data_IF_130968042269
#
_entry.id   IF_130968042269
#
_cell.length_a   1.000
_cell.length_b   1.000
_cell.length_c   1.000
_cell.angle_alpha   90.00
_cell.angle_beta   90.00
_cell.angle_gamma   90.00
#
_symmetry.space_group_name_H-M   'P 1'
#
loop_
_entity.id
_entity.type
_entity.pdbx_description
1 polymer ?
#
# COMPACT_ATOMS: atom_id res chain seq x y z
N UNK A 1 -24.25 -29.62 -12.10
CA UNK A 1 -23.24 -30.27 -12.97
C UNK A 1 -22.07 -29.71 -11.83
N UNK A 2 -21.12 -30.14 -10.67
CA UNK A 2 -20.39 -29.50 -9.85
C UNK A 2 -18.99 -29.65 -10.29
N UNK A 3 -18.46 -28.19 -10.70
CA UNK A 3 -16.61 -28.11 -10.71
C UNK A 3 -16.40 -27.94 -9.68
N UNK A 4 -15.64 -28.77 -9.12
CA UNK A 4 -13.89 -28.41 -8.24
C UNK A 4 -12.56 -28.23 -8.78
N UNK A 5 -12.48 -26.93 -8.11
CA UNK A 5 -11.31 -26.30 -8.79
C UNK A 5 -10.51 -26.91 -7.79
N UNK A 6 -9.13 -27.27 -7.81
CA UNK A 6 -8.16 -27.64 -6.47
C UNK A 6 -7.49 -26.42 -5.73
N UNK A 7 -7.67 -26.54 -4.61
CA UNK A 7 -6.87 -24.81 -4.31
C UNK A 7 -5.41 -24.89 -3.90
N UNK A 8 -5.15 -23.45 -4.24
CA UNK A 8 -3.35 -23.72 -3.83
C UNK A 8 -3.21 -23.25 -2.58
N UNK A 9 -2.18 -23.64 -2.44
CA UNK A 9 -1.77 -24.04 -0.48
C UNK A 9 -1.90 -22.55 -0.21
N UNK A 10 -2.63 -22.75 1.18
CA UNK A 10 -3.20 -21.42 1.84
C UNK A 10 -4.33 -21.08 1.56
N UNK A 11 -5.24 -21.83 0.48
CA UNK A 11 -6.30 -21.48 0.23
C UNK A 11 -7.93 -22.44 0.61
N UNK A 12 -9.07 -22.02 0.74
CA UNK A 12 -10.17 -22.65 1.29
C UNK A 12 -10.88 -22.94 0.07
N UNK A 13 -11.55 -24.15 0.16
CA UNK A 13 -12.58 -24.38 -0.36
C UNK A 13 -13.78 -23.86 -0.43
N UNK A 14 -14.83 -22.92 -0.96
CA UNK A 14 -15.51 -21.56 -0.55
C UNK A 14 -16.78 -22.00 -1.77
N UNK A 15 -18.10 -22.65 -1.39
CA UNK A 15 -19.25 -23.01 -2.01
C UNK A 15 -19.94 -21.24 -2.55
N UNK A 16 -19.80 -21.16 -3.46
CA UNK A 16 -20.88 -19.86 -4.39
C UNK A 16 -21.83 -20.08 -4.86
N UNK A 17 -22.78 -18.92 -4.67
CA UNK A 17 -24.26 -19.46 -5.31
C UNK A 17 -24.90 -18.26 -6.05
N UNK A 18 -24.57 -18.24 -7.45
CA UNK A 18 -25.11 -17.56 -8.41
C UNK A 18 -26.47 -18.05 -8.81
N UNK A 19 -27.40 -17.05 -8.73
CA UNK A 19 -28.75 -18.08 -9.45
C UNK A 19 -28.88 -19.35 -8.95
N UNK A 20 -29.30 -20.53 -9.93
CA UNK A 20 -29.42 -21.40 -9.81
C UNK A 20 -27.74 -22.46 -10.09
N UNK A 21 -27.08 -21.34 -10.30
CA UNK A 21 -25.80 -21.94 -10.22
C UNK A 21 -24.90 -22.04 -9.19
N UNK A 22 -24.19 -23.65 -8.32
CA UNK A 22 -23.44 -23.74 -7.34
C UNK A 22 -22.13 -23.94 -8.17
N UNK A 23 -20.85 -23.26 -7.34
CA UNK A 23 -19.60 -23.39 -7.43
C UNK A 23 -18.60 -23.74 -6.55
N UNK A 24 -17.72 -24.57 -6.89
CA UNK A 24 -16.56 -24.93 -5.37
C UNK A 24 -15.86 -24.26 -6.45
N UNK A 25 -15.10 -23.21 -5.41
CA UNK A 25 -13.97 -21.97 -5.56
C UNK A 25 -13.27 -21.83 -4.64
N UNK A 26 -11.71 -22.07 -5.34
CA UNK A 26 -11.07 -21.63 -4.11
C UNK A 26 -10.68 -20.65 -3.75
N UNK A 27 -10.68 -20.43 -2.53
CA UNK A 27 -10.95 -18.79 -1.86
C UNK A 27 -9.86 -18.33 -0.96
N UNK A 28 -9.24 -17.13 -0.83
CA UNK A 28 -7.95 -16.67 -0.13
C UNK A 28 -8.57 -16.71 1.07
N UNK A 29 -8.38 -16.78 2.15
CA UNK A 29 -8.29 -16.32 3.78
C UNK A 29 -8.40 -14.68 4.13
N UNK A 30 -8.98 -14.17 4.44
CA UNK A 30 -8.96 -12.50 4.57
C UNK A 30 -8.48 -12.11 6.06
N UNK A 31 -8.21 -10.82 6.21
CA UNK A 31 -8.03 -10.34 7.80
C UNK A 31 -9.70 -10.56 8.73
N UNK A 32 -10.30 -10.16 8.12
CA UNK A 32 -12.16 -10.24 8.46
C UNK A 32 -12.47 -11.59 8.73
N UNK A 33 -12.65 -12.47 9.65
CA UNK A 33 -13.39 -14.04 9.88
C UNK A 33 -14.47 -14.21 9.35
N UNK A 34 -14.36 -15.28 8.73
CA UNK A 34 -15.78 -15.43 8.20
C UNK A 34 -15.83 -14.80 7.05
N UNK A 35 -15.08 -13.91 6.56
CA UNK A 35 -15.08 -13.66 4.81
C UNK A 35 -14.15 -13.89 4.11
N UNK A 36 -13.96 -14.60 2.98
CA UNK A 36 -12.98 -14.87 1.83
C UNK A 36 -13.14 -14.52 0.47
N UNK A 37 -12.21 -14.50 -0.42
CA UNK A 37 -12.05 -13.95 -1.53
C UNK A 37 -11.87 -15.22 -2.62
N UNK A 38 -12.63 -15.09 -3.60
CA UNK A 38 -13.23 -15.95 -4.46
C UNK A 38 -13.29 -15.44 -6.09
N UNK A 39 -12.52 -16.02 -7.08
CA UNK A 39 -12.08 -15.27 -8.20
C UNK A 39 -13.68 -15.27 -8.54
N UNK A 40 -14.15 -14.60 -9.69
CA UNK A 40 -15.56 -14.58 -10.08
C UNK A 40 -15.75 -15.48 -11.18
N UNK A 41 -17.10 -15.99 -11.68
CA UNK A 41 -16.77 -16.60 -12.71
C UNK A 41 -18.99 -16.54 -12.97
N UNK A 42 -18.79 -16.96 -14.24
CA UNK A 42 -20.39 -16.17 -14.96
C UNK A 42 -21.15 -17.04 -15.62
N UNK A 43 -21.06 -18.65 -14.87
CA UNK A 43 -21.89 -19.72 -15.92
C UNK A 43 -20.96 -20.43 -17.12
N UNK A 44 -20.38 -19.32 -17.44
CA UNK A 44 -19.25 -20.43 -18.73
C UNK A 44 -17.95 -19.87 -19.07
N UNK A 45 -17.88 -18.30 -18.35
CA UNK A 45 -16.69 -17.80 -18.03
C UNK A 45 -15.95 -17.17 -17.08
N UNK A 46 -14.89 -17.17 -16.68
CA UNK A 46 -14.17 -16.33 -15.48
C UNK A 46 -14.04 -14.74 -15.89
N UNK A 47 -14.49 -13.73 -14.93
CA UNK A 47 -14.39 -12.70 -15.36
C UNK A 47 -12.78 -11.85 -15.24
N UNK A 48 -11.86 -12.37 -14.35
CA UNK A 48 -10.87 -11.69 -14.19
C UNK A 48 -11.08 -11.00 -12.82
N UNK A 49 -12.60 -11.02 -11.72
CA UNK A 49 -11.98 -9.75 -10.60
C UNK A 49 -12.50 -11.35 -9.92
N UNK A 50 -12.65 -10.32 -9.05
CA UNK A 50 -13.02 -11.11 -7.09
C UNK A 50 -14.10 -10.75 -6.83
N UNK A 51 -14.94 -11.25 -5.49
CA UNK A 51 -16.18 -11.77 -4.96
C UNK A 51 -15.42 -12.05 -3.25
N UNK A 52 -15.54 -10.91 -2.47
CA UNK A 52 -15.74 -11.58 -1.17
C UNK A 52 -17.15 -12.47 -0.77
N UNK A 53 -16.70 -13.38 -0.07
CA UNK A 53 -17.86 -14.51 -0.15
C UNK A 53 -17.93 -14.34 1.37
N UNK A 54 -19.10 -14.71 2.33
CA UNK A 54 -19.67 -14.75 3.51
C UNK A 54 -19.71 -16.72 3.51
N UNK A 55 -18.61 -16.91 4.16
CA UNK A 55 -18.16 -18.26 4.25
C UNK A 55 -19.47 -19.37 4.68
N UNK A 56 -19.65 -18.81 5.70
CA UNK A 56 -20.87 -19.12 6.76
C UNK A 56 -22.50 -19.79 5.78
N UNK A 57 -22.68 -19.03 4.76
CA UNK A 57 -23.91 -19.20 4.37
C UNK A 57 -23.70 -19.18 2.55
N UNK A 58 -22.46 -19.02 2.03
CA UNK A 58 -21.94 -18.94 0.79
C UNK A 58 -22.67 -17.81 -0.06
N UNK A 59 -22.71 -16.62 0.81
CA UNK A 59 -23.56 -15.41 0.19
C UNK A 59 -22.18 -14.47 -0.35
N UNK A 60 -22.74 -13.77 -1.94
CA UNK A 60 -21.61 -13.02 -2.29
C UNK A 60 -21.79 -11.67 -1.68
N UNK A 61 -20.77 -10.78 -1.28
CA UNK A 61 -21.11 -9.32 -0.94
C UNK A 61 -19.56 -8.68 -1.07
N UNK A 62 -19.81 -7.47 -2.36
CA UNK A 62 -20.71 -7.04 -2.75
C UNK A 62 -21.74 -8.11 -4.10
N UNK A 63 -22.42 -7.66 -4.56
CA UNK A 63 -22.93 -8.47 -5.49
C UNK A 63 -22.68 -8.57 -6.86
N UNK A 64 -21.24 -7.50 -6.94
CA UNK A 64 -20.73 -7.21 -8.46
C UNK A 64 -19.29 -7.40 -7.92
N UNK A 65 -18.84 -7.92 -9.01
CA UNK A 65 -17.51 -8.36 -8.65
C UNK A 65 -16.67 -7.01 -9.21
N UNK A 66 -15.44 -7.33 -8.31
CA UNK A 66 -14.32 -6.03 -8.05
C UNK A 66 -12.88 -6.49 -8.33
N UNK A 67 -12.29 -5.85 -8.95
CA UNK A 67 -10.82 -6.05 -9.05
C UNK A 67 -10.02 -6.57 -7.66
N UNK A 68 -9.09 -6.30 -7.50
CA UNK A 68 -9.11 -7.68 -6.53
C UNK A 68 -8.35 -6.62 -4.99
N UNK A 69 -7.75 -5.35 -5.53
CA UNK A 69 -7.47 -4.00 -4.47
C UNK A 69 -8.80 -3.73 -3.78
N UNK A 70 -9.98 -3.22 -4.62
CA UNK A 70 -11.19 -3.68 -4.19
C UNK A 70 -11.64 -4.17 -3.26
N UNK A 71 -11.77 -5.55 -4.01
CA UNK A 71 -12.55 -6.73 -2.86
C UNK A 71 -11.64 -7.13 -1.70
N UNK A 72 -10.63 -6.80 -1.63
CA UNK A 72 -9.85 -6.80 -0.13
C UNK A 72 -10.20 -5.53 0.67
N UNK A 73 -9.99 -4.31 -0.38
CA UNK A 73 -10.50 -3.25 0.69
C UNK A 73 -12.32 -3.27 0.89
N UNK A 74 -13.00 -3.85 0.41
CA UNK A 74 -14.43 -4.31 1.03
C UNK A 74 -14.84 -4.88 1.62
N UNK A 75 -13.53 -5.91 1.84
CA UNK A 75 -13.86 -6.92 2.98
C UNK A 75 -13.08 -6.58 4.46
N UNK A 76 -11.88 -5.59 4.47
CA UNK A 76 -11.57 -5.05 5.45
C UNK A 76 -12.97 -4.18 6.19
N UNK A 77 -13.27 -3.26 4.97
CA UNK A 77 -14.57 -2.36 5.96
C UNK A 77 -15.30 -2.77 6.06
N UNK A 78 -16.07 -4.61 5.62
CA UNK A 78 -16.82 -5.09 6.29
C UNK A 78 -16.90 -5.55 7.42
N UNK A 79 -15.60 -5.59 7.67
CA UNK A 79 -14.94 -5.92 9.18
C UNK A 79 -15.02 -5.01 9.86
N UNK A 80 -15.03 -4.14 10.04
CA UNK A 80 -14.82 -2.63 10.63
C UNK A 80 -16.30 -2.13 11.11
N UNK A 81 -17.54 -2.99 10.77
CA UNK A 81 -18.80 -3.02 11.22
C UNK A 81 -19.62 -3.35 12.47
N UNK A 82 -18.73 -4.17 13.33
CA UNK A 82 -18.76 -5.17 14.45
C UNK A 82 -20.16 -5.75 14.42
N UNK A 83 -19.96 -6.26 13.04
CA UNK A 83 -20.66 -7.97 12.65
C UNK A 83 -19.75 -8.67 12.86
N UNK A 84 -20.30 -10.07 13.40
CA UNK A 84 -19.97 -11.09 13.32
C UNK A 84 -19.90 -11.93 12.25
N UNK A 85 -18.80 -12.01 11.36
CA UNK A 85 -18.96 -12.74 10.01
C UNK A 85 -18.93 -13.86 10.01
N UNK A 86 -18.71 -14.96 11.16
CA UNK A 86 -18.79 -16.30 11.77
C UNK A 86 -19.48 -16.52 11.50
N UNK A 87 -20.73 -16.35 12.22
CA UNK A 87 -21.84 -16.40 12.09
C UNK A 87 -23.34 -16.72 10.58
N UNK A 88 -23.94 -17.80 10.64
CA UNK A 88 -24.54 -17.62 9.65
C UNK A 88 -25.52 -16.91 9.64
N UNK A 89 -25.95 -16.12 8.02
CA UNK A 89 -26.81 -14.74 8.41
C UNK A 89 -28.26 -15.18 8.46
N UNK A 90 -28.42 -16.83 8.69
CA UNK A 90 -30.15 -16.91 9.25
C UNK A 90 -30.22 -17.01 10.55
N UNK A 91 -29.04 -17.16 11.44
CA UNK A 91 -29.36 -16.86 12.56
C UNK A 91 -28.87 -15.17 13.35
N UNK A 92 -28.10 -14.40 12.26
CA UNK A 92 -28.08 -13.22 13.10
C UNK A 92 -29.22 -12.07 13.10
N UNK A 93 -29.19 -11.49 14.37
CA UNK A 93 -30.87 -10.73 14.68
C UNK A 93 -30.73 -9.94 14.05
N UNK A 94 -29.30 -9.52 13.29
CA UNK A 94 -29.08 -8.49 12.98
C UNK A 94 -28.85 -7.41 11.57
N UNK A 95 -29.86 -8.73 10.56
CA UNK A 95 -29.91 -8.39 8.96
C UNK A 95 -30.10 -7.28 8.56
N UNK A 96 -30.89 -5.94 9.31
CA UNK A 96 -31.06 -5.13 9.15
C UNK A 96 -29.86 -4.33 8.82
N UNK A 97 -28.73 -4.42 9.66
CA UNK A 97 -27.77 -3.84 10.22
C UNK A 97 -26.42 -4.52 9.51
N UNK A 98 -26.59 -6.10 9.29
CA UNK A 98 -25.69 -6.69 7.96
C UNK A 98 -26.36 -5.93 6.07
N UNK A 99 -27.75 -5.81 6.30
CA UNK A 99 -28.10 -5.19 5.10
C UNK A 99 -27.73 -3.82 4.94
N UNK A 100 -27.77 -2.99 5.72
CA UNK A 100 -27.27 -1.62 5.59
C UNK A 100 -25.69 -1.41 5.37
N UNK A 101 -24.57 -2.46 6.02
CA UNK A 101 -23.33 -2.22 6.34
C UNK A 101 -23.08 -2.89 4.45
N UNK A 102 -23.48 -3.99 4.24
CA UNK A 102 -23.35 -4.06 2.66
C UNK A 102 -23.33 -3.21 1.55
N UNK A 103 -24.59 -2.63 1.97
CA UNK A 103 -25.27 -1.38 0.85
C UNK A 103 -24.57 -0.38 0.74
N UNK A 104 -23.88 -0.27 1.89
CA UNK A 104 -23.12 1.39 2.01
C UNK A 104 -21.67 0.88 1.62
N UNK A 105 -21.33 -0.15 1.91
CA UNK A 105 -19.49 -0.42 1.56
C UNK A 105 -19.38 -0.91 -0.29
N UNK A 106 -20.95 -1.44 -0.59
CA UNK A 106 -20.60 -1.42 -1.96
C UNK A 106 -20.80 -0.10 -2.75
N UNK A 107 -21.61 0.76 -2.67
CA UNK A 107 -21.96 2.10 -3.49
C UNK A 107 -20.52 3.03 -3.02
N UNK A 108 -19.87 3.09 -1.95
CA UNK A 108 -18.64 3.20 -1.94
C UNK A 108 -17.35 2.76 -2.64
N UNK A 109 -17.70 1.43 -2.82
CA UNK A 109 -16.51 0.23 -3.13
C UNK A 109 -16.71 1.14 -5.55
N UNK A 110 -18.53 1.24 -5.24
CA UNK A 110 -18.85 1.48 -6.88
C UNK A 110 -18.02 2.76 -7.18
N UNK A 111 -18.42 3.77 -6.41
CA UNK A 111 -17.64 4.80 -6.56
C UNK A 111 -16.39 5.10 -6.63
N UNK A 112 -15.50 4.71 -5.93
CA UNK A 112 -13.90 4.79 -5.55
C UNK A 112 -13.61 3.73 -6.94
N UNK A 113 -13.98 3.17 -7.46
CA UNK A 113 -13.60 1.94 -8.52
C UNK A 113 -13.91 3.21 -9.86
N UNK A 114 -15.24 3.76 -9.57
CA UNK A 114 -15.16 4.75 -11.13
C UNK A 114 -14.06 5.93 -11.06
N UNK A 115 -13.95 6.32 -10.02
CA UNK A 115 -13.13 7.85 -9.48
C UNK A 115 -11.70 6.98 -9.69
N UNK A 116 -11.26 5.66 -9.52
CA UNK A 116 -9.97 5.34 -9.60
C UNK A 116 -9.46 5.59 -8.13
N UNK A 117 -9.76 5.54 -6.83
CA UNK A 117 -9.23 6.11 -6.00
C UNK A 117 -9.44 4.97 -4.71
N UNK A 118 -8.59 4.46 -3.61
CA UNK A 118 -9.03 3.91 -2.90
C UNK A 118 -10.64 4.16 -1.84
N UNK A 119 -11.24 2.90 -1.20
CA UNK A 119 -12.12 2.99 -1.13
C UNK A 119 -12.09 3.66 0.47
N UNK A 120 -11.18 3.82 1.11
CA UNK A 120 -10.98 5.39 1.59
C UNK A 120 -9.35 5.15 2.17
N UNK A 121 -8.75 6.13 2.84
CA UNK A 121 -7.30 6.68 2.76
C UNK A 121 -7.09 6.32 4.28
N UNK A 122 -6.18 5.33 4.15
CA UNK A 122 -5.76 4.74 5.50
C UNK A 122 -4.43 5.74 6.08
N UNK A 123 -4.00 6.95 5.56
CA UNK A 123 -3.61 7.94 6.07
C UNK A 123 -2.99 9.51 5.42
N UNK A 124 -2.60 10.40 5.97
CA UNK A 124 -2.43 11.33 5.02
C UNK A 124 -1.30 10.95 4.45
N UNK A 125 -0.80 11.39 3.52
CA UNK A 125 0.52 11.12 2.44
C UNK A 125 1.52 12.09 2.77
N UNK A 126 1.29 13.12 3.25
CA UNK A 126 2.28 14.30 3.52
C UNK A 126 2.81 13.70 5.28
N UNK A 127 3.54 13.28 6.01
CA UNK A 127 4.35 13.35 6.83
C UNK A 127 5.45 14.37 6.96
N UNK A 128 5.41 14.89 8.27
CA UNK A 128 6.70 15.48 8.85
C UNK A 128 7.33 14.65 9.63
N UNK A 129 8.60 14.87 8.95
CA UNK A 129 9.72 14.18 9.60
C UNK A 129 10.48 14.87 10.77
N UNK A 130 10.52 14.26 12.17
CA UNK A 130 11.24 15.07 13.09
C UNK A 130 12.31 15.34 12.48
N UNK A 131 13.25 16.72 12.74
CA UNK A 131 14.72 17.05 12.64
C UNK A 131 15.36 15.71 12.21
N UNK A 132 16.40 16.11 11.35
CA UNK A 132 17.07 14.83 10.99
C UNK A 132 18.74 14.96 11.15
N UNK A 133 19.20 14.04 11.62
CA UNK A 133 20.74 13.94 11.76
C UNK A 133 21.15 13.83 11.00
N UNK A 134 21.98 14.71 10.11
CA UNK A 134 22.74 14.47 9.17
C UNK A 134 24.22 14.93 9.40
N UNK A 135 25.14 13.69 8.48
CA UNK A 135 26.63 13.70 8.46
C UNK A 135 26.83 14.44 7.16
N UNK A 136 27.67 15.45 7.49
CA UNK A 136 28.36 16.09 6.51
C UNK A 136 30.15 15.58 6.59
N UNK A 137 30.16 15.33 5.60
CA UNK A 137 31.93 14.82 5.46
C UNK A 137 32.56 16.42 4.52
N UNK A 138 33.76 16.77 5.25
CA UNK A 138 34.36 17.93 4.49
C UNK A 138 35.24 17.28 4.06
N UNK A 139 35.82 16.36 2.68
CA UNK A 139 36.50 16.18 1.96
C UNK A 139 37.77 17.22 1.64
N UNK A 140 38.65 16.14 1.77
CA UNK A 140 40.13 17.16 1.95
C UNK A 140 41.14 16.49 0.96
N UNK A 141 40.49 16.78 -0.25
CA UNK A 141 40.98 16.28 -1.37
C UNK A 141 42.18 18.06 -1.88
N UNK A 142 43.45 18.07 -1.16
CA UNK A 142 43.96 18.94 -1.65
C UNK A 142 44.34 18.80 -3.44
N UNK A 143 43.75 19.28 -4.23
CA UNK A 143 44.22 19.18 -5.44
C UNK A 143 43.18 19.03 -6.43
N UNK A 144 42.32 19.71 -7.25
CA UNK A 144 41.94 19.57 -9.03
C UNK A 144 41.71 18.08 -9.57
N UNK A 145 40.61 17.53 -8.74
CA UNK A 145 39.64 16.55 -10.39
C UNK A 145 38.76 16.22 -9.28
N UNK A 146 37.30 17.24 -9.94
CA UNK A 146 36.31 17.31 -9.45
C UNK A 146 35.81 16.19 -9.22
N UNK A 147 35.55 15.49 -8.30
CA UNK A 147 34.26 14.07 -7.88
C UNK A 147 33.39 14.39 -6.98
N UNK A 148 31.84 14.16 -7.44
CA UNK A 148 30.90 15.11 -6.86
C UNK A 148 30.81 14.34 -5.48
N UNK A 149 31.15 14.47 -4.25
CA UNK A 149 31.44 14.48 -2.99
C UNK A 149 29.99 13.17 -2.62
N UNK A 150 30.18 12.28 -2.56
CA UNK A 150 29.15 11.13 -2.20
C UNK A 150 28.71 11.75 -0.22
N UNK A 151 29.21 12.95 0.24
CA UNK A 151 28.56 12.63 1.12
C UNK A 151 28.03 14.13 1.18
N UNK A 152 27.91 14.92 0.25
CA UNK A 152 26.69 15.96 0.04
C UNK A 152 24.90 15.80 0.16
N UNK A 153 25.15 13.98 0.04
CA UNK A 153 23.49 13.93 0.39
C UNK A 153 23.96 12.96 1.36
N UNK A 154 24.50 12.97 2.63
CA UNK A 154 24.89 11.60 3.25
C UNK A 154 23.46 11.59 4.06
N UNK A 155 23.32 10.52 4.28
CA UNK A 155 22.33 9.64 5.00
C UNK A 155 21.54 10.88 6.57
N UNK A 156 19.82 10.93 6.03
CA UNK A 156 19.59 11.11 7.52
C UNK A 156 18.67 10.31 8.36
N UNK A 157 19.03 10.73 9.48
CA UNK A 157 18.66 9.52 10.17
C UNK A 157 18.05 10.34 11.45
N UNK A 158 16.65 9.33 12.04
CA UNK A 158 15.45 10.11 12.50
C UNK A 158 16.68 9.72 14.14
N UNK A 159 17.09 9.07 14.49
CA UNK A 159 17.61 8.87 15.63
C UNK A 159 19.11 8.90 15.87
N UNK A 160 20.11 9.49 17.21
CA UNK A 160 21.10 9.81 17.46
C UNK A 160 22.05 8.11 17.22
N UNK A 161 21.12 7.01 17.51
CA UNK A 161 21.50 5.33 17.30
C UNK A 161 21.79 5.30 15.91
N UNK A 162 21.41 5.54 15.38
CA UNK A 162 21.13 5.88 13.79
C UNK A 162 22.93 6.15 13.17
N UNK A 163 22.66 7.57 13.55
CA UNK A 163 24.29 7.95 13.58
C UNK A 163 25.47 7.47 13.97
N UNK A 164 25.30 6.75 15.12
CA UNK A 164 26.26 6.06 15.68
C UNK A 164 26.67 4.92 15.29
N UNK A 165 25.34 3.87 14.62
CA UNK A 165 25.91 2.78 14.28
C UNK A 165 26.30 2.60 12.94
N UNK A 166 26.26 4.00 12.19
CA UNK A 166 26.79 4.27 10.87
C UNK A 166 28.41 4.45 10.83
N UNK A 167 28.42 5.49 11.94
CA UNK A 167 30.01 5.89 12.08
C UNK A 167 30.38 4.63 12.86
N UNK A 168 30.23 3.62 13.36
CA UNK A 168 30.76 2.64 13.63
C UNK A 168 31.02 1.36 12.45
N UNK A 169 29.79 1.64 11.83
CA UNK A 169 30.18 0.60 10.68
C UNK A 169 31.07 1.08 9.40
N UNK A 170 31.29 2.18 9.72
CA UNK A 170 32.42 3.44 9.16
C UNK A 170 33.89 3.55 9.31
N UNK A 171 33.90 3.44 10.77
CA UNK A 171 35.09 2.87 11.64
C UNK A 171 35.82 1.77 11.47
N UNK A 172 34.59 0.15 11.20
CA UNK A 172 34.77 -0.81 11.35
C UNK A 172 35.33 -1.38 9.84
N UNK A 173 35.21 -0.35 8.47
CA UNK A 173 35.04 -0.95 7.72
C UNK A 173 36.40 -0.94 6.87
N UNK A 174 37.44 -1.74 6.78
CA UNK A 174 38.56 -1.88 6.25
C UNK A 174 38.78 -0.86 4.97
N UNK A 175 37.91 -0.95 3.84
CA UNK A 175 37.48 -0.26 2.54
C UNK A 175 36.74 0.89 2.98
N UNK A 176 36.17 1.30 3.92
CA UNK A 176 36.44 3.09 4.03
C UNK A 176 37.30 3.88 3.76
N UNK A 177 37.24 4.88 2.81
CA UNK A 177 38.36 5.37 1.83
C UNK A 177 38.64 6.16 3.45
N UNK A 178 40.14 6.23 3.52
CA UNK A 178 40.85 7.39 4.69
C UNK A 178 40.89 8.71 4.16
N UNK A 179 40.33 8.54 2.85
CA UNK A 179 39.78 10.10 2.47
C UNK A 179 38.27 10.88 3.02
N UNK A 180 37.94 9.69 3.61
CA UNK A 180 36.53 10.74 4.79
C UNK A 180 37.98 11.64 5.62
N UNK A 181 37.21 12.72 5.24
CA UNK A 181 38.32 13.28 6.65
C UNK A 181 37.21 14.04 8.11
N UNK A 182 37.05 15.06 8.04
CA UNK A 182 36.35 15.96 9.44
C UNK A 182 34.91 15.54 8.79
N UNK A 183 34.45 14.68 9.34
CA UNK A 183 32.95 14.28 9.56
C UNK A 183 32.34 15.21 10.69
N UNK A 184 31.49 15.69 10.22
CA UNK A 184 30.81 17.07 10.86
C UNK A 184 29.47 15.99 11.07
N UNK A 185 28.73 16.31 12.26
CA UNK A 185 27.69 16.42 12.39
C UNK A 185 26.64 17.34 12.92
N UNK A 186 25.49 17.31 12.33
CA UNK A 186 24.55 18.64 12.50
C UNK A 186 22.80 17.79 12.88
N UNK A 187 22.40 18.68 13.29
CA UNK A 187 20.96 18.91 12.96
C UNK A 187 20.27 19.57 12.75
N UNK A 188 19.12 18.94 11.59
CA UNK A 188 18.06 19.72 11.01
C UNK A 188 17.30 20.82 11.79
N UNK A 189 17.55 22.38 11.54
CA UNK A 189 16.40 23.03 12.56
C UNK A 189 14.92 23.19 12.02
N UNK A 190 14.52 23.06 10.54
CA UNK A 190 13.29 22.74 10.19
C UNK A 190 13.18 21.73 10.32
N UNK A 191 11.19 21.44 9.68
CA UNK A 191 10.73 20.32 9.86
C UNK A 191 11.02 20.14 8.41
N UNK A 192 11.63 18.83 8.29
CA UNK A 192 11.54 18.15 7.18
C UNK A 192 9.98 17.28 6.56
N UNK A 193 9.88 17.16 5.10
CA UNK A 193 8.03 16.09 4.96
C UNK A 193 8.61 15.08 4.36
N UNK A 194 7.97 14.04 4.60
CA UNK A 194 8.05 12.92 3.58
C UNK A 194 6.92 12.86 2.71
N UNK A 195 6.80 12.25 1.73
CA UNK A 195 5.57 11.57 0.53
C UNK A 195 5.43 10.18 1.17
N UNK A 196 4.18 9.48 1.36
CA UNK A 196 3.80 8.13 1.65
C UNK A 196 2.76 8.01 0.73
N UNK A 197 2.64 6.96 0.65
CA UNK A 197 1.04 5.91 0.00
C UNK A 197 -0.28 6.04 1.10
N UNK A 198 -1.19 6.74 0.34
CA UNK A 198 -2.75 6.91 1.53
C UNK A 198 -3.71 5.48 0.97
N UNK A 199 -3.12 4.65 -0.06
CA UNK A 199 -3.58 3.91 0.10
C UNK A 199 -4.00 2.70 1.18
N UNK A 200 -5.15 2.19 1.65
CA UNK A 200 -4.81 1.11 2.44
C UNK A 200 -4.23 0.08 1.79
N UNK A 201 -4.09 -0.77 2.81
CA UNK A 201 -2.99 -2.27 2.91
C UNK A 201 -2.48 -2.00 1.68
N UNK A 202 -1.67 -0.90 1.29
CA UNK A 202 0.21 -0.77 0.75
C UNK A 202 1.11 -0.49 1.64
N UNK A 203 1.79 -2.23 1.32
CA UNK A 203 2.96 -2.35 1.65
C UNK A 203 3.94 -2.33 1.75
N UNK A 204 3.90 -0.66 0.34
CA UNK A 204 5.10 -0.08 0.01
C UNK A 204 4.95 1.15 0.87
N UNK A 205 5.30 1.10 2.56
CA UNK A 205 5.85 2.16 2.87
C UNK A 205 7.04 2.61 2.36
N UNK A 206 7.38 2.55 1.59
CA UNK A 206 8.37 3.12 0.81
C UNK A 206 8.42 4.67 0.20
N UNK A 207 8.99 5.17 0.80
CA UNK A 207 8.49 7.23 0.62
C UNK A 207 8.98 7.31 -1.07
N UNK A 208 8.44 8.44 -1.50
CA UNK A 208 8.32 8.92 -3.02
C UNK A 208 9.41 9.30 -3.75
N UNK A 209 10.31 9.82 -2.81
CA UNK A 209 11.82 10.31 -3.14
C UNK A 209 12.54 9.19 -2.25
N UNK A 210 13.52 8.58 -3.03
CA UNK A 210 15.23 7.77 -2.02
C UNK A 210 15.82 8.52 -2.84
N UNK A 211 17.00 8.66 -2.25
CA UNK A 211 18.27 8.76 -2.69
C UNK A 211 19.35 7.54 -3.22
N UNK A 212 19.99 7.82 -4.02
CA UNK A 212 20.84 6.69 -4.81
C UNK A 212 22.15 6.65 -3.77
N UNK A 213 22.30 5.70 -3.30
CA UNK A 213 23.79 5.64 -3.09
C UNK A 213 24.37 4.85 -4.38
N UNK A 214 25.53 4.44 -4.54
CA UNK A 214 26.11 3.68 -5.03
C UNK A 214 26.46 2.04 -4.28
N UNK A 215 25.49 1.61 -4.76
CA UNK A 215 25.95 0.26 -3.79
C UNK A 215 24.10 -0.37 -4.39
N UNK A 216 24.36 -1.53 -4.91
CA UNK A 216 23.28 -2.38 -5.42
C UNK A 216 21.85 -2.33 -4.71
N UNK A 217 20.95 -1.16 -4.74
CA UNK A 217 19.36 -1.51 -4.59
C UNK A 217 19.05 -0.94 -3.09
N UNK A 218 19.58 -0.53 -2.47
CA UNK A 218 19.15 0.11 -1.32
C UNK A 218 18.93 1.65 -1.61
N UNK A 219 17.44 2.26 -1.29
CA UNK A 219 16.44 2.90 -1.61
C UNK A 219 16.64 3.94 -0.26
N UNK A 220 17.18 5.07 0.31
CA UNK A 220 17.66 5.80 1.31
C UNK A 220 16.24 7.13 1.42
N UNK A 221 15.13 6.90 2.19
CA UNK A 221 14.51 8.14 2.04
C UNK A 221 15.10 9.13 2.21
N UNK A 222 14.75 9.96 1.06
CA UNK A 222 15.60 11.32 1.19
C UNK A 222 14.11 12.67 1.67
N UNK A 223 13.57 12.72 3.16
CA UNK A 223 13.09 13.38 3.59
C UNK A 223 13.51 15.42 3.42
N UNK A 224 12.52 16.28 3.02
CA UNK A 224 13.49 17.49 2.35
C UNK A 224 12.23 18.45 3.32
N UNK A 225 12.69 19.69 3.40
CA UNK A 225 11.64 21.11 3.81
C UNK A 225 11.27 21.29 2.41
N UNK A 226 11.63 21.04 1.51
CA UNK A 226 10.87 21.39 -0.17
C UNK A 226 9.49 20.52 -0.56
N UNK A 227 8.27 20.88 -0.33
CA UNK A 227 7.03 19.76 -0.10
C UNK A 227 6.86 19.99 -1.81
N UNK A 228 7.34 21.05 -2.43
CA UNK A 228 6.86 21.48 -3.39
C UNK A 228 7.71 20.33 -5.05
N UNK A 229 8.99 20.82 -4.61
CA UNK A 229 10.29 19.50 -4.94
C UNK A 229 9.97 17.87 -5.08
N UNK A 230 9.14 17.70 -3.52
CA UNK A 230 8.85 16.25 -3.62
C UNK A 230 7.90 15.88 -4.43
N UNK A 231 6.51 16.73 -4.43
CA UNK A 231 5.44 16.92 -5.56
C UNK A 231 5.76 16.71 -6.57
N UNK A 232 6.83 17.43 -7.43
CA UNK A 232 7.41 17.63 -8.56
C UNK A 232 8.12 16.16 -9.06
N UNK A 233 9.21 15.24 -8.56
CA UNK A 233 9.75 14.50 -8.58
C UNK A 233 9.02 13.08 -8.39
N UNK A 234 8.26 13.10 -7.32
CA UNK A 234 6.79 12.02 -6.81
C UNK A 234 6.04 11.50 -8.15
N UNK A 235 5.50 12.65 -9.46
CA UNK A 235 4.85 12.85 -10.26
C UNK A 235 5.88 12.44 -11.28
N UNK A 236 7.28 12.66 -11.20
CA UNK A 236 8.12 12.12 -12.66
C UNK A 236 8.27 10.88 -11.97
N UNK A 237 8.45 10.64 -11.01
CA UNK A 237 8.35 8.71 -10.44
C UNK A 237 7.01 8.43 -10.80
N UNK A 238 5.70 8.79 -11.30
CA UNK A 238 4.52 8.05 -11.51
C UNK A 238 3.58 7.96 -10.37
N UNK A 239 3.74 8.52 -9.36
CA UNK A 239 2.57 8.85 -8.29
C UNK A 239 2.40 9.78 -8.64
N UNK A 240 0.48 9.46 -8.20
CA UNK A 240 -0.57 10.47 -8.59
C UNK A 240 -1.27 10.97 -7.29
N UNK A 241 -1.87 12.25 -7.72
CA UNK A 241 -2.27 12.85 -6.47
C UNK A 241 -3.88 13.02 -6.46
N UNK A 242 -4.36 12.62 -5.80
CA UNK A 242 -5.83 13.00 -5.53
C UNK A 242 -6.48 13.58 -4.30
N UNK A 243 -6.75 15.20 -4.65
CA UNK A 243 -7.01 16.40 -3.71
C UNK A 243 -5.91 16.51 -2.88
N UNK A 244 -5.59 15.85 -1.40
CA UNK A 244 -4.23 15.94 -0.59
C UNK A 244 -3.78 14.61 -0.33
N UNK A 245 -4.65 13.39 -1.08
CA UNK A 245 -3.61 12.08 -1.15
C UNK A 245 -3.00 11.87 -2.15
N UNK A 246 -2.11 11.18 -1.90
CA UNK A 246 -1.17 10.37 -2.97
C UNK A 246 -0.82 9.04 -3.35
N UNK A 247 -0.90 8.59 -4.16
CA UNK A 247 -0.97 6.92 -4.45
C UNK A 247 0.74 6.98 -4.86
N UNK A 248 1.16 5.56 -4.78
CA UNK A 248 2.49 5.42 -5.35
C UNK A 248 1.98 4.34 -6.50
N UNK A 249 2.74 4.24 -7.47
CA UNK A 249 2.96 3.80 -8.68
C UNK A 249 2.24 2.53 -8.95
N UNK A 250 2.16 1.48 -8.06
CA UNK A 250 1.61 0.33 -7.95
C UNK A 250 0.72 0.69 -7.45
N UNK A 251 -0.34 1.58 -6.45
CA UNK A 251 -1.84 1.51 -5.91
C UNK A 251 -2.40 2.36 -7.16
N UNK A 252 -1.54 3.20 -7.60
CA UNK A 252 -2.08 3.92 -8.38
C UNK A 252 -2.37 3.27 -9.89
N UNK A 253 -1.31 1.96 -10.08
CA UNK A 253 -1.82 1.21 -11.33
C UNK A 253 -3.39 0.10 -10.98
N UNK A 254 -2.78 -0.50 -9.32
CA UNK A 254 -4.14 -1.15 -8.93
C UNK A 254 -5.80 -0.42 -8.98
N UNK A 255 -5.64 0.84 -8.41
CA UNK A 255 -7.00 1.77 -8.81
C UNK A 255 -7.14 2.25 -9.94
N UNK A 256 -7.05 1.64 -10.95
CA UNK A 256 -7.21 2.59 -12.11
C UNK A 256 -8.85 2.25 -12.43
N UNK A 257 -9.22 3.39 -13.27
CA UNK A 257 -10.74 3.60 -12.86
C UNK A 257 -11.50 2.82 -14.17
N UNK A 258 -12.97 2.14 -13.68
CA UNK A 258 -13.47 1.66 -14.69
C UNK A 258 -14.16 2.67 -15.79
N UNK A 259 -13.76 2.79 -16.93
CA UNK A 259 -14.17 3.95 -18.20
C UNK A 259 -15.02 3.17 -18.35
N UNK A 260 -14.81 1.68 -18.57
CA UNK A 260 -16.07 0.62 -19.34
C UNK A 260 -17.44 0.55 -19.05
N UNK A 261 -17.85 1.17 -17.42
CA UNK A 261 -19.16 0.91 -16.92
C UNK A 261 -19.94 2.41 -18.21
N UNK A 262 -20.52 1.87 -19.36
CA UNK A 262 -21.44 2.20 -19.57
C UNK A 262 -22.72 1.65 -18.80
N UNK A 263 -23.76 2.13 -17.93
CA UNK A 263 -24.77 1.60 -16.97
C UNK A 263 -25.41 2.60 -16.54
N UNK A 264 -26.33 2.76 -17.60
CA UNK A 264 -27.76 3.00 -17.37
C UNK A 264 -28.43 2.41 -18.59
#
# INVERSE_FOLDING_TARGET
MTRTVTPAPGWVPVTTRRGDHTLDLPAEPIATPGLVLAPDWQGNRWTGRFVVVHAASSMVVPYTALPLVYAREVADQLGQHGIDWTDPVAAQPTRPRLRAAILHVTIAATEAWQCGVPLWWARPSWQACPPLWRLNGIDVADGEDGWISALDFGPAWTTWRGVVGWLDLIHDDPFADPLIGTITVSRDRDLSWRLVCAAPLCHHDQPAVGGWFAGEGDWIERPTTDREFLAATSTELGWRQHGRHWLCPACAHDHTPNYDSTWW
#
